data_IF_788897108582
#
_entry.id   IF_788897108582
#
_cell.length_a   1.000
_cell.length_b   1.000
_cell.length_c   1.000
_cell.angle_alpha   90.00
_cell.angle_beta   90.00
_cell.angle_gamma   90.00
#
_symmetry.space_group_name_H-M   'P 1'
#
loop_
_entity.id
_entity.type
_entity.pdbx_description
1 polymer ?
#
# COMPACT_ATOMS: atom_id res chain seq x y z
N UNK A 1 47.24 12.60 -79.90
CA UNK A 1 46.17 13.74 -79.94
C UNK A 1 44.73 13.39 -79.79
N UNK A 2 44.08 13.96 -78.78
CA UNK A 2 42.72 14.32 -78.40
C UNK A 2 41.61 12.68 -78.25
N UNK A 3 41.34 13.14 -77.37
CA UNK A 3 40.63 12.33 -75.83
C UNK A 3 39.01 12.05 -76.70
N UNK A 4 38.18 10.76 -76.15
CA UNK A 4 37.13 11.17 -75.64
C UNK A 4 36.84 9.97 -75.01
N UNK A 5 35.68 10.46 -73.38
CA UNK A 5 35.50 9.73 -72.53
C UNK A 5 33.97 8.70 -73.12
N UNK A 6 34.07 7.75 -72.98
CA UNK A 6 32.37 7.09 -72.64
C UNK A 6 31.85 6.99 -70.95
N UNK A 7 30.68 7.77 -70.99
CA UNK A 7 29.91 7.83 -69.83
C UNK A 7 28.58 6.84 -69.39
N UNK A 8 29.29 6.12 -68.84
CA UNK A 8 27.96 5.15 -68.01
C UNK A 8 27.32 5.94 -67.36
N UNK A 9 25.75 6.23 -67.73
CA UNK A 9 24.97 6.69 -67.21
C UNK A 9 24.21 5.69 -65.97
N UNK A 10 25.04 6.15 -64.71
CA UNK A 10 23.96 5.49 -63.96
C UNK A 10 23.02 6.14 -63.35
N UNK A 11 21.86 5.04 -64.36
CA UNK A 11 20.05 5.66 -63.84
C UNK A 11 20.26 5.46 -61.86
N UNK A 12 20.02 6.09 -61.39
CA UNK A 12 19.54 6.38 -59.62
C UNK A 12 18.18 5.32 -59.86
N UNK A 13 17.88 4.27 -59.58
CA UNK A 13 17.29 3.45 -58.93
C UNK A 13 17.10 3.69 -57.81
N UNK A 14 16.06 4.70 -57.16
CA UNK A 14 15.35 5.79 -55.98
C UNK A 14 14.61 4.33 -55.28
N UNK A 15 15.29 3.37 -54.47
CA UNK A 15 14.80 2.22 -53.83
C UNK A 15 14.00 3.04 -52.75
N UNK A 16 12.47 3.42 -52.09
CA UNK A 16 12.12 3.93 -51.30
C UNK A 16 12.73 2.86 -49.68
N UNK A 17 13.21 3.47 -49.10
CA UNK A 17 13.50 3.19 -47.85
C UNK A 17 12.27 2.85 -47.02
N UNK A 18 11.17 2.02 -46.42
CA UNK A 18 10.42 1.86 -46.06
C UNK A 18 10.48 1.70 -44.52
N UNK A 19 10.67 2.69 -44.04
CA UNK A 19 10.90 3.05 -42.67
C UNK A 19 10.51 2.68 -41.66
N UNK A 20 10.19 0.93 -41.16
CA UNK A 20 9.03 0.67 -40.47
C UNK A 20 9.47 1.17 -39.28
N UNK A 21 8.54 1.69 -39.10
CA UNK A 21 7.99 2.63 -37.04
C UNK A 21 7.46 1.39 -36.66
N UNK A 22 8.95 1.02 -35.75
CA UNK A 22 8.70 -0.27 -34.59
C UNK A 22 8.05 0.66 -33.68
N UNK A 23 6.46 0.52 -33.50
CA UNK A 23 5.55 1.00 -32.24
C UNK A 23 5.71 -0.21 -31.16
N UNK A 24 6.92 0.40 -30.35
CA UNK A 24 7.14 -0.44 -29.26
C UNK A 24 5.38 -0.22 -28.01
N UNK A 25 5.12 -1.61 -28.42
CA UNK A 25 4.07 -2.36 -27.14
C UNK A 25 4.36 -2.14 -26.12
N UNK A 26 3.67 -0.85 -25.46
CA UNK A 26 4.32 -0.26 -23.98
C UNK A 26 3.21 -1.81 -22.74
N UNK A 27 4.25 -1.99 -22.30
CA UNK A 27 4.39 -3.22 -21.30
C UNK A 27 3.99 -2.94 -19.34
N UNK A 28 2.57 -3.23 -18.83
CA UNK A 28 2.50 -2.92 -17.80
C UNK A 28 4.34 -3.42 -17.03
N UNK A 29 4.82 -2.64 -16.43
CA UNK A 29 5.94 -2.12 -15.19
C UNK A 29 4.89 -2.92 -13.86
N UNK A 30 4.66 -4.31 -13.54
CA UNK A 30 4.14 -4.54 -12.39
C UNK A 30 5.22 -4.26 -11.55
N UNK A 31 4.94 -3.43 -10.71
CA UNK A 31 5.76 -2.65 -9.62
C UNK A 31 5.12 -1.88 -8.76
N UNK A 32 4.16 -1.80 -8.24
CA UNK A 32 3.34 -1.21 -7.10
C UNK A 32 4.09 -0.43 -6.24
N UNK A 33 4.34 0.46 -6.14
CA UNK A 33 5.32 1.59 -5.09
C UNK A 33 4.19 1.35 -3.66
N UNK A 34 4.31 0.85 -3.45
CA UNK A 34 4.15 1.25 -1.65
C UNK A 34 5.18 1.62 -0.86
N UNK A 35 4.66 3.04 -0.23
CA UNK A 35 5.44 3.66 0.88
C UNK A 35 5.55 2.86 1.97
N UNK A 36 6.37 2.12 2.85
CA UNK A 36 6.30 1.48 3.96
C UNK A 36 6.89 2.46 5.03
N UNK A 37 5.77 3.36 6.18
CA UNK A 37 5.81 4.36 6.79
C UNK A 37 6.06 3.39 8.57
N UNK A 38 7.13 3.26 8.62
CA UNK A 38 6.78 2.88 10.48
C UNK A 38 6.60 4.22 11.07
N UNK A 39 5.95 3.66 12.47
CA UNK A 39 5.44 4.69 13.22
C UNK A 39 5.46 3.62 14.76
N UNK A 40 5.87 4.94 15.60
CA UNK A 40 5.78 4.32 16.96
C UNK A 40 4.76 5.05 17.73
N UNK A 41 3.90 4.83 18.52
CA UNK A 41 3.02 5.85 19.22
C UNK A 41 2.87 5.55 21.16
N UNK A 42 2.63 6.14 21.69
CA UNK A 42 2.61 7.75 21.82
C UNK A 42 4.09 8.14 21.62
N UNK A 43 4.63 10.06 21.11
CA UNK A 43 5.72 9.91 21.47
C UNK A 43 6.86 10.17 22.81
N UNK A 44 7.71 9.60 21.99
CA UNK A 44 8.72 10.11 23.57
C UNK A 44 8.96 11.23 24.05
N UNK A 45 8.77 11.06 25.47
CA UNK A 45 8.82 11.71 26.50
C UNK A 45 7.08 12.69 26.90
N UNK A 46 6.42 12.16 26.17
CA UNK A 46 5.17 12.83 26.42
C UNK A 46 4.29 12.17 27.47
N UNK A 47 3.89 12.86 28.35
CA UNK A 47 2.66 12.38 29.20
C UNK A 47 1.76 12.46 28.42
N UNK A 48 1.29 11.11 28.50
CA UNK A 48 0.32 10.17 27.79
C UNK A 48 -0.73 9.31 28.85
N UNK A 49 -2.01 9.24 28.62
CA UNK A 49 -3.15 8.98 29.38
C UNK A 49 -3.74 7.68 28.75
N UNK A 50 -3.61 6.97 29.16
CA UNK A 50 -4.38 5.11 28.33
C UNK A 50 -5.49 5.13 29.25
N UNK A 51 -6.91 4.53 28.90
CA UNK A 51 -7.67 3.57 29.69
C UNK A 51 -7.48 2.40 29.78
N UNK A 52 -8.21 1.14 30.77
CA UNK A 52 -8.23 -0.22 30.55
C UNK A 52 -8.68 -0.57 29.17
N UNK A 53 -7.82 -1.30 28.39
CA UNK A 53 -8.42 -1.86 27.43
C UNK A 53 -7.86 -0.99 26.25
N UNK A 54 -7.30 0.23 26.54
CA UNK A 54 -6.40 0.81 25.34
C UNK A 54 -5.00 0.16 25.49
N UNK A 55 -4.22 1.09 24.17
CA UNK A 55 -3.16 0.63 23.80
C UNK A 55 -2.12 1.99 24.78
N UNK A 56 -0.85 1.52 25.54
CA UNK A 56 -0.37 2.67 25.99
C UNK A 56 0.91 2.37 25.43
N UNK A 57 1.09 1.44 24.33
CA UNK A 57 2.78 1.52 23.08
C UNK A 57 1.75 1.12 21.88
N UNK A 58 1.85 1.38 20.80
CA UNK A 58 1.45 0.94 19.43
C UNK A 58 2.30 1.31 18.31
N UNK A 59 3.16 0.24 17.92
CA UNK A 59 3.86 0.51 16.97
C UNK A 59 4.23 -0.48 16.12
N UNK A 60 4.62 0.40 14.87
CA UNK A 60 4.32 -0.80 13.60
C UNK A 60 5.02 -0.64 12.25
N UNK A 61 4.76 -1.01 11.42
CA UNK A 61 4.80 -0.71 9.86
C UNK A 61 3.25 -0.19 9.42
N UNK A 62 3.22 0.84 8.25
CA UNK A 62 1.96 1.52 8.21
C UNK A 62 2.32 1.21 6.45
N UNK A 63 1.63 0.28 5.29
CA UNK A 63 1.56 0.55 4.03
C UNK A 63 0.64 1.07 3.63
N UNK A 64 1.43 2.27 2.96
CA UNK A 64 0.55 3.16 2.16
C UNK A 64 0.87 2.86 0.72
N UNK A 65 0.00 2.59 0.03
CA UNK A 65 -0.83 2.02 -1.48
C UNK A 65 -1.62 3.25 -1.75
N UNK A 66 -1.49 3.19 -3.51
CA UNK A 66 -2.18 3.50 -4.10
C UNK A 66 -3.54 2.93 -4.93
N UNK A 67 -4.70 3.34 -4.44
CA UNK A 67 -5.85 2.81 -5.11
C UNK A 67 -6.60 4.06 -6.09
N UNK A 68 -7.25 3.38 -7.06
CA UNK A 68 -8.62 3.72 -7.78
C UNK A 68 -9.64 3.63 -7.11
N UNK A 69 -10.14 4.38 -6.58
CA UNK A 69 -11.52 4.29 -6.21
C UNK A 69 -12.51 5.19 -6.79
N UNK A 70 -13.76 3.70 -7.27
CA UNK A 70 -15.12 4.30 -8.19
C UNK A 70 -15.92 4.20 -7.11
N UNK A 71 -16.94 5.36 -7.25
CA UNK A 71 -17.98 5.86 -6.71
C UNK A 71 -19.32 4.75 -7.02
N UNK A 72 -19.14 5.20 -8.28
CA UNK A 72 -20.29 4.65 -9.41
C UNK A 72 -19.93 3.43 -10.35
N UNK A 73 -20.67 2.83 -10.16
CA UNK A 73 -20.35 1.16 -11.12
C UNK A 73 -20.10 1.82 -12.66
N UNK A 74 -19.33 1.93 -13.47
CA UNK A 74 -19.41 2.22 -14.55
C UNK A 74 -20.19 1.07 -15.66
N UNK A 75 -20.97 1.34 -16.32
CA UNK A 75 -21.90 0.16 -17.28
C UNK A 75 -21.46 0.70 -18.61
N UNK A 76 -20.46 -0.30 -19.23
CA UNK A 76 -19.67 0.22 -20.46
C UNK A 76 -19.68 -0.83 -21.25
N UNK A 77 -19.68 0.12 -22.24
CA UNK A 77 -20.24 -0.73 -23.84
C UNK A 77 -19.65 -2.18 -23.86
N UNK A 78 -18.29 -2.67 -23.68
CA UNK A 78 -17.04 -3.71 -23.45
C UNK A 78 -16.95 -4.21 -22.03
N UNK A 79 -17.21 -3.09 -20.84
CA UNK A 79 -16.40 -3.84 -19.61
C UNK A 79 -17.10 -2.87 -18.54
N UNK A 80 -17.73 -3.60 -17.83
CA UNK A 80 -18.59 -3.05 -16.42
C UNK A 80 -17.24 -3.24 -15.49
N UNK A 81 -17.22 -2.32 -14.98
CA UNK A 81 -16.54 -1.73 -13.66
C UNK A 81 -17.59 -1.49 -12.47
N UNK A 82 -18.04 -2.37 -11.67
CA UNK A 82 -17.86 -2.57 -10.19
C UNK A 82 -17.65 -0.88 -9.36
N UNK A 83 -18.59 -0.60 -8.51
CA UNK A 83 -17.76 0.40 -7.79
C UNK A 83 -17.01 -0.12 -6.72
N UNK A 84 -16.03 0.77 -5.86
CA UNK A 84 -14.89 -0.25 -5.16
C UNK A 84 -13.27 0.56 -5.63
N UNK A 85 -12.24 -0.23 -4.44
CA UNK A 85 -10.86 0.45 -4.69
C UNK A 85 -10.50 -0.63 -5.53
N UNK A 86 -9.31 -0.37 -6.00
CA UNK A 86 -8.95 -1.32 -6.76
C UNK A 86 -7.58 -1.03 -6.85
N UNK A 87 -6.64 -1.73 -6.44
CA UNK A 87 -5.24 -1.47 -5.38
C UNK A 87 -4.16 -1.17 -6.76
N UNK A 88 -3.27 -0.61 -6.58
CA UNK A 88 -2.14 -0.42 -7.20
C UNK A 88 -1.03 -1.54 -7.77
N UNK A 89 -0.97 -2.18 -8.95
CA UNK A 89 -0.25 -3.24 -9.90
C UNK A 89 1.03 -2.61 -10.27
N UNK A 90 0.88 -1.24 -10.49
CA UNK A 90 2.30 -1.48 -11.63
C UNK A 90 1.92 0.66 -12.04
N UNK A 91 2.99 0.85 -12.38
CA UNK A 91 3.05 2.03 -13.55
C UNK A 91 4.32 2.10 -14.52
N UNK A 92 3.69 2.57 -15.03
CA UNK A 92 4.32 3.03 -16.76
C UNK A 92 4.50 4.49 -17.30
N UNK A 93 5.53 5.00 -17.72
CA UNK A 93 5.33 6.39 -18.37
C UNK A 93 4.54 7.27 -17.90
N UNK A 94 4.33 7.52 -16.53
CA UNK A 94 3.19 8.48 -16.09
C UNK A 94 1.65 7.62 -15.45
N UNK A 95 1.95 6.59 -16.46
CA UNK A 95 0.15 6.10 -15.53
C UNK A 95 0.31 5.22 -14.66
N UNK A 96 -0.14 5.50 -13.91
CA UNK A 96 -0.55 4.11 -12.88
C UNK A 96 -1.84 3.14 -13.35
N UNK A 97 -1.59 1.62 -12.94
CA UNK A 97 -2.56 0.55 -13.35
C UNK A 97 -2.81 -0.11 -11.97
N UNK A 98 -4.26 -0.06 -12.09
CA UNK A 98 -4.55 -0.92 -10.76
C UNK A 98 -5.23 -2.35 -11.21
N UNK A 99 -5.57 -2.62 -10.16
CA UNK A 99 -6.00 -4.48 -10.55
C UNK A 99 -7.58 -4.22 -11.13
N UNK A 100 -7.89 -5.43 -11.55
CA UNK A 100 -9.98 -5.58 -12.16
C UNK A 100 -10.24 -6.14 -10.95
N UNK A 101 -9.84 -6.09 -10.03
CA UNK A 101 -10.34 -6.62 -8.73
C UNK A 101 -10.32 -6.13 -7.38
N UNK A 102 -11.69 -5.43 -7.24
CA UNK A 102 -11.80 -4.63 -5.95
C UNK A 102 -11.29 -4.92 -4.37
N UNK A 103 -11.06 -4.20 -3.49
CA UNK A 103 -10.60 -4.80 -2.49
C UNK A 103 -12.00 -6.01 -1.85
N UNK A 104 -13.13 -5.58 -2.12
CA UNK A 104 -14.25 -6.14 -1.62
C UNK A 104 -15.08 -7.83 -2.54
N UNK A 105 -13.63 -7.93 -3.07
CA UNK A 105 -13.81 -9.10 -4.76
C UNK A 105 -15.11 -8.80 -5.54
N UNK A 106 -15.65 -8.09 -5.94
CA UNK A 106 -16.23 -7.53 -7.51
C UNK A 106 -14.91 -7.41 -8.32
N UNK A 107 -15.26 -7.78 -9.69
CA UNK A 107 -14.68 -8.17 -10.22
C UNK A 107 -14.68 -7.50 -11.82
N UNK A 108 -13.88 -6.82 -12.36
CA UNK A 108 -14.70 -6.31 -13.76
C UNK A 108 -15.29 -7.57 -14.52
N UNK A 109 -16.03 -6.96 -15.31
CA UNK A 109 -17.13 -8.08 -16.01
C UNK A 109 -17.10 -7.90 -17.51
N UNK A 110 -17.25 -8.85 -18.21
CA UNK A 110 -17.21 -8.98 -19.86
C UNK A 110 -17.77 -10.08 -20.45
N UNK A 111 -17.98 -9.76 -21.82
CA UNK A 111 -18.47 -10.92 -22.58
C UNK A 111 -17.77 -11.45 -23.38
N UNK A 112 -16.78 -13.00 -22.67
CA UNK A 112 -15.92 -13.46 -23.13
C UNK A 112 -16.46 -13.97 -24.64
N UNK A 113 -15.30 -14.08 -25.33
CA UNK A 113 -15.45 -14.51 -26.74
C UNK A 113 -16.08 -13.16 -27.70
N UNK A 114 -16.48 -12.12 -27.02
CA UNK A 114 -16.47 -10.69 -27.90
C UNK A 114 -15.45 -9.77 -27.35
N UNK A 115 -15.11 -10.02 -26.72
CA UNK A 115 -14.23 -9.05 -25.63
C UNK A 115 -12.60 -9.39 -25.14
N UNK A 116 -11.88 -8.80 -25.34
CA UNK A 116 -10.55 -9.19 -24.51
C UNK A 116 -10.22 -9.37 -23.39
N UNK A 117 -9.94 -10.39 -22.53
CA UNK A 117 -10.01 -10.01 -21.36
C UNK A 117 -9.29 -8.92 -20.43
N UNK A 118 -9.73 -8.24 -19.42
CA UNK A 118 -9.30 -7.01 -18.82
C UNK A 118 -7.83 -7.56 -17.87
N UNK A 119 -7.12 -6.60 -18.06
CA UNK A 119 -5.47 -7.30 -16.77
C UNK A 119 -5.56 -6.08 -16.43
N UNK A 120 -5.57 -4.64 -16.49
CA UNK A 120 -5.42 -3.36 -16.00
C UNK A 120 -6.72 -2.42 -15.96
N UNK A 121 -6.86 -1.31 -15.18
CA UNK A 121 -7.59 -0.18 -14.91
C UNK A 121 -6.29 1.14 -14.67
N UNK A 122 -6.87 1.67 -15.55
CA UNK A 122 -6.25 3.73 -14.90
C UNK A 122 -7.17 4.31 -15.04
N UNK A 123 -6.41 5.67 -14.57
CA UNK A 123 -7.50 6.81 -14.35
C UNK A 123 -6.56 7.87 -15.59
N UNK A 124 -7.04 8.01 -17.04
CA UNK A 124 -6.39 9.13 -17.69
C UNK A 124 -7.35 10.04 -18.30
N UNK A 125 -7.01 11.48 -18.27
CA UNK A 125 -7.92 12.40 -19.15
C UNK A 125 -9.40 12.09 -17.84
N UNK A 126 -9.60 12.38 -16.88
CA UNK A 126 -10.43 11.81 -16.12
C UNK A 126 -11.92 10.82 -16.85
N UNK A 127 -11.08 9.73 -17.53
CA UNK A 127 -12.07 8.67 -17.68
C UNK A 127 -11.11 7.33 -17.40
N UNK A 128 -12.11 6.12 -16.74
CA UNK A 128 -11.66 5.00 -16.14
C UNK A 128 -11.50 4.37 -17.84
N UNK A 129 -10.12 4.15 -17.71
CA UNK A 129 -9.37 3.00 -18.84
C UNK A 129 -9.05 1.52 -18.84
N UNK A 130 -9.85 0.84 -19.33
CA UNK A 130 -9.40 -0.72 -19.23
C UNK A 130 -8.31 -1.21 -20.25
N UNK A 131 -7.98 -2.02 -19.70
CA UNK A 131 -6.69 -2.36 -20.73
C UNK A 131 -6.58 -4.09 -20.58
N UNK A 132 -6.28 -4.39 -21.76
CA UNK A 132 -6.15 -5.68 -22.19
C UNK A 132 -4.94 -5.55 -22.90
N UNK A 133 -4.40 -7.46 -23.06
CA UNK A 133 -2.76 -7.89 -23.93
C UNK A 133 -2.85 -7.44 -25.10
N UNK A 134 -3.99 -6.85 -26.00
CA UNK A 134 -3.36 -6.76 -27.42
C UNK A 134 -4.08 -4.96 -27.66
N UNK A 135 -4.97 -4.49 -26.85
CA UNK A 135 -5.10 -3.02 -26.80
C UNK A 135 -4.56 -2.43 -25.41
N UNK A 136 -3.81 -1.30 -25.66
CA UNK A 136 -3.59 -0.79 -24.43
C UNK A 136 -3.65 0.77 -25.11
N UNK A 137 -4.54 1.60 -24.02
CA UNK A 137 -5.93 1.12 -23.54
C UNK A 137 -6.92 0.63 -24.36
N UNK A 138 -7.84 -0.38 -24.16
CA UNK A 138 -8.17 -1.21 -24.83
C UNK A 138 -9.63 -0.34 -24.83
N UNK A 139 -10.29 0.49 -23.81
CA UNK A 139 -11.88 1.12 -24.01
C UNK A 139 -11.65 1.92 -23.11
N UNK A 140 -11.81 3.56 -23.07
CA UNK A 140 -12.07 4.07 -21.53
C UNK A 140 -13.30 5.25 -21.30
N UNK A 141 -13.79 4.87 -20.69
CA UNK A 141 -15.37 5.14 -19.85
C UNK A 141 -15.36 6.43 -19.00
N UNK A 142 -16.55 7.13 -19.13
CA UNK A 142 -16.71 8.26 -18.32
C UNK A 142 -16.26 7.35 -16.44
N UNK A 143 -15.84 8.78 -15.72
CA UNK A 143 -14.80 7.89 -14.55
C UNK A 143 -15.70 7.51 -13.54
N UNK A 144 -17.20 7.48 -13.44
CA UNK A 144 -17.99 7.10 -12.30
C UNK A 144 -17.90 8.54 -10.88
N UNK A 145 -17.17 9.02 -11.00
CA UNK A 145 -16.15 9.93 -10.03
C UNK A 145 -15.33 9.31 -9.46
N UNK A 146 -14.67 8.36 -10.36
CA UNK A 146 -13.08 7.98 -9.89
C UNK A 146 -12.23 9.48 -9.18
N UNK A 147 -11.16 8.54 -8.35
CA UNK A 147 -10.12 9.75 -7.97
C UNK A 147 -9.38 8.37 -7.48
N UNK A 148 -7.98 8.94 -7.64
CA UNK A 148 -7.01 8.11 -7.31
C UNK A 148 -6.27 8.33 -5.44
N UNK A 149 -6.52 7.74 -5.01
CA UNK A 149 -6.33 8.56 -3.41
C UNK A 149 -5.33 6.88 -2.51
N UNK A 150 -4.28 8.00 -1.70
CA UNK A 150 -3.71 6.67 -0.78
C UNK A 150 -4.28 6.16 0.29
N UNK A 151 -4.09 5.01 0.53
CA UNK A 151 -4.50 4.17 1.75
C UNK A 151 -3.58 3.40 2.76
N UNK A 152 -3.61 4.03 3.72
CA UNK A 152 -2.73 3.48 4.55
C UNK A 152 -3.39 2.33 5.30
N UNK A 153 -3.39 0.90 4.93
CA UNK A 153 -3.27 -0.01 5.61
C UNK A 153 -2.21 -0.69 6.36
N UNK A 154 -2.82 -0.79 7.65
CA UNK A 154 -2.08 -1.53 8.75
C UNK A 154 -1.81 -3.07 9.23
N UNK A 155 -2.70 -3.13 7.54
CA UNK A 155 -2.85 -4.68 7.31
C UNK A 155 -2.04 -5.54 6.50
N UNK A 156 -1.54 -4.42 5.34
CA UNK A 156 -0.50 -5.41 4.76
C UNK A 156 0.79 -5.75 4.75
N UNK A 157 1.19 -6.76 4.97
CA UNK A 157 2.29 -7.14 5.51
C UNK A 157 3.04 -6.61 6.79
N UNK A 158 2.40 -6.29 7.72
CA UNK A 158 2.76 -5.00 8.42
C UNK A 158 2.47 -5.54 10.12
N UNK A 159 3.95 -5.70 10.63
CA UNK A 159 3.95 -6.19 11.79
C UNK A 159 3.64 -4.78 12.70
N UNK A 160 3.00 -5.45 13.86
CA UNK A 160 2.62 -4.43 14.72
C UNK A 160 2.85 -5.33 15.92
N UNK A 161 3.70 -4.11 17.25
CA UNK A 161 3.32 -4.46 18.30
C UNK A 161 2.68 -3.50 19.43
N UNK A 162 1.77 -3.64 20.74
CA UNK A 162 0.96 -3.09 21.57
C UNK A 162 1.42 -3.89 23.22
N UNK A 163 1.63 -2.30 24.07
CA UNK A 163 1.63 -2.48 25.39
C UNK A 163 -0.09 -2.11 25.58
N UNK A 164 -0.84 -3.06 26.33
CA UNK A 164 -2.48 -2.35 26.72
C UNK A 164 -2.29 -2.36 28.01
N UNK A 165 -2.93 -1.55 28.42
CA UNK A 165 -3.51 -1.47 29.85
C UNK A 165 -4.46 -2.24 30.50
N UNK A 166 -4.48 -3.10 31.28
CA UNK A 166 -5.44 -3.91 31.67
C UNK A 166 -5.92 -3.25 33.25
N UNK A 167 -5.52 -2.22 34.00
CA UNK A 167 -6.06 -2.13 35.13
C UNK A 167 -5.03 -2.64 36.12
N UNK A 168 -5.49 -2.09 37.28
CA UNK A 168 -4.65 -2.52 38.53
C UNK A 168 -5.18 -2.80 39.82
N UNK A 169 -4.41 -4.08 40.91
CA UNK A 169 -4.93 -4.46 41.73
C UNK A 169 -4.18 -3.37 42.81
N UNK A 170 -4.29 -3.19 43.97
CA UNK A 170 -3.14 -2.35 44.72
C UNK A 170 -2.09 -1.61 44.51
N UNK A 171 -0.75 -2.20 44.32
CA UNK A 171 0.18 -1.04 44.06
C UNK A 171 0.88 -2.09 42.63
N UNK A 172 -0.05 -3.28 42.15
CA UNK A 172 0.35 -3.87 41.10
C UNK A 172 -0.36 -3.72 39.56
N UNK A 173 0.12 -3.06 38.87
CA UNK A 173 -0.43 -3.06 37.63
C UNK A 173 -0.53 -4.30 36.64
N UNK A 174 -1.44 -4.33 35.93
CA UNK A 174 -1.49 -5.31 34.77
C UNK A 174 -1.44 -5.01 33.05
N UNK A 175 -0.72 -5.38 32.68
CA UNK A 175 -0.93 -5.29 31.11
C UNK A 175 -0.63 -6.56 30.22
N UNK A 176 -1.00 -6.11 29.03
CA UNK A 176 -1.20 -7.32 27.77
C UNK A 176 -0.30 -6.71 26.96
N UNK A 177 0.87 -7.73 26.29
CA UNK A 177 1.45 -7.17 25.05
C UNK A 177 1.06 -8.23 23.89
N UNK A 178 0.71 -8.10 22.86
CA UNK A 178 0.01 -8.65 21.54
C UNK A 178 1.30 -8.17 20.21
N UNK A 179 1.25 -8.76 19.88
CA UNK A 179 1.59 -8.90 18.26
C UNK A 179 0.69 -8.96 16.95
N UNK A 180 0.67 -8.47 16.27
CA UNK A 180 0.08 -8.38 14.95
C UNK A 180 0.94 -9.00 13.78
N UNK A 181 0.34 -9.76 12.85
CA UNK A 181 0.91 -9.75 11.36
C UNK A 181 -0.10 -10.09 10.38
N UNK A 182 0.16 -8.79 9.21
CA UNK A 182 -1.33 -8.49 8.58
C UNK A 182 -2.74 -8.37 9.20
N UNK A 183 -2.86 -7.57 10.10
CA UNK A 183 -3.90 -7.69 11.02
C UNK A 183 -4.33 -8.83 12.09
N UNK A 184 -3.88 -9.77 12.20
CA UNK A 184 -4.13 -11.27 12.59
C UNK A 184 -3.23 -10.75 13.91
N UNK A 185 -3.73 -11.35 15.16
CA UNK A 185 -2.93 -11.42 16.17
C UNK A 185 -2.24 -12.47 16.35
N UNK A 186 -1.10 -12.54 16.59
CA UNK A 186 -0.62 -13.88 16.74
C UNK A 186 -0.71 -13.97 18.05
N UNK A 187 -1.18 -15.32 18.27
CA UNK A 187 -1.57 -15.62 19.82
C UNK A 187 -0.54 -15.87 20.22
N UNK A 188 0.57 -17.02 19.94
CA UNK A 188 1.86 -17.51 20.36
C UNK A 188 3.18 -16.00 20.94
N UNK A 189 2.02 -14.72 20.75
CA UNK A 189 2.88 -13.74 21.18
C UNK A 189 2.36 -13.11 21.69
N UNK A 190 0.56 -13.71 22.78
CA UNK A 190 0.39 -12.69 23.36
C UNK A 190 0.23 -12.64 24.87
N UNK A 191 0.97 -11.96 25.62
CA UNK A 191 1.57 -12.50 27.24
C UNK A 191 0.91 -11.25 28.37
N UNK A 192 0.54 -12.01 29.28
CA UNK A 192 -0.22 -10.91 30.30
C UNK A 192 0.98 -11.28 31.60
N UNK A 193 0.91 -9.50 31.75
CA UNK A 193 2.41 -9.77 32.95
C UNK A 193 2.30 -8.21 33.91
N UNK A 194 2.28 -8.59 35.31
CA UNK A 194 2.21 -8.17 36.12
C UNK A 194 3.33 -7.39 36.48
N UNK A 195 3.38 -5.78 37.17
CA UNK A 195 4.40 -4.92 37.46
C UNK A 195 3.89 -4.27 39.26
N UNK A 196 4.73 -4.66 39.89
CA UNK A 196 4.61 -4.20 41.33
C UNK A 196 5.50 -2.64 41.07
N UNK A 197 4.69 -1.71 41.62
CA UNK A 197 4.84 -0.47 41.31
C UNK A 197 5.42 -0.12 42.88
N UNK A 198 5.65 -0.71 43.91
CA UNK A 198 6.12 -0.46 44.80
C UNK A 198 7.82 -0.56 44.95
N UNK A 199 8.10 -1.24 44.23
CA UNK A 199 9.41 -2.00 43.72
C UNK A 199 10.24 -1.13 42.84
N UNK A 200 9.31 -0.45 41.78
CA UNK A 200 10.00 0.44 40.62
C UNK A 200 8.43 0.91 39.53
N UNK A 201 8.45 2.55 39.56
CA UNK A 201 7.77 3.00 38.75
C UNK A 201 7.96 2.91 37.18
N UNK A 202 8.87 1.96 36.84
CA UNK A 202 9.11 1.68 35.72
C UNK A 202 8.84 0.18 35.14
N UNK A 203 8.20 0.41 33.66
CA UNK A 203 7.92 -1.01 33.07
C UNK A 203 8.91 -1.00 31.72
N UNK A 204 9.26 -2.41 31.90
CA UNK A 204 10.29 -2.76 30.94
C UNK A 204 9.73 -3.92 30.25
N UNK A 205 9.51 -4.13 29.44
CA UNK A 205 9.35 -5.21 28.68
C UNK A 205 9.45 -5.00 26.92
N UNK A 206 9.63 -6.57 26.31
CA UNK A 206 10.44 -6.17 25.05
C UNK A 206 11.03 -5.24 24.57
N UNK A 207 11.88 -4.82 25.18
CA UNK A 207 12.50 -3.39 25.35
C UNK A 207 12.33 -2.03 25.01
N UNK A 208 10.83 -2.47 25.08
CA UNK A 208 9.87 -0.57 25.69
C UNK A 208 10.26 -0.51 27.09
N UNK A 209 10.73 0.93 27.60
CA UNK A 209 10.62 1.32 28.42
C UNK A 209 9.36 2.37 29.26
N UNK A 210 8.45 2.48 30.23
CA UNK A 210 7.61 3.47 30.22
C UNK A 210 8.02 3.87 31.58
N UNK A 211 7.81 4.98 32.12
CA UNK A 211 7.89 5.71 33.29
C UNK A 211 6.32 6.06 33.81
N UNK A 212 5.70 5.06 34.78
CA UNK A 212 4.53 5.17 34.75
C UNK A 212 4.44 6.85 36.00
N UNK A 213 3.76 7.53 36.28
CA UNK A 213 3.23 8.81 36.76
C UNK A 213 2.02 8.60 37.66
N UNK A 214 1.35 7.80 37.44
CA UNK A 214 0.10 7.87 38.14
C UNK A 214 -0.74 6.43 37.20
N UNK A 215 -1.52 5.81 37.99
CA UNK A 215 -2.31 4.61 37.93
C UNK A 215 -3.58 4.52 38.64
N UNK A 216 -4.45 3.55 38.35
CA UNK A 216 -5.31 3.51 38.59
C UNK A 216 -6.27 2.69 38.14
N UNK A 217 -7.30 1.50 38.88
CA UNK A 217 -8.14 0.63 38.31
C UNK A 217 -8.85 0.90 37.26
N UNK A 218 -8.86 2.03 36.45
CA UNK A 218 -9.74 2.30 35.40
C UNK A 218 -8.01 3.29 34.46
N UNK A 219 -7.36 3.74 34.68
CA UNK A 219 -6.48 4.45 33.81
C UNK A 219 -4.83 4.56 34.28
N UNK A 220 -4.05 5.15 33.18
CA UNK A 220 -2.79 4.72 33.73
C UNK A 220 -1.91 6.01 33.03
N UNK A 221 -1.31 6.99 33.53
CA UNK A 221 -0.43 8.13 32.97
C UNK A 221 1.11 7.73 32.99
N UNK A 222 1.37 7.92 32.24
CA UNK A 222 2.71 7.25 31.83
C UNK A 222 3.70 8.26 30.51
N UNK A 223 4.83 8.15 30.31
CA UNK A 223 5.94 8.45 29.89
C UNK A 223 6.63 6.91 29.13
N UNK A 224 6.28 7.13 27.71
CA UNK A 224 7.66 6.46 27.18
C UNK A 224 8.86 6.58 26.99
N UNK A 225 9.93 6.54 27.64
CA UNK A 225 11.14 6.68 27.33
C UNK A 225 11.72 6.27 26.32
N UNK A 226 11.29 4.61 25.73
CA UNK A 226 11.84 3.98 24.70
C UNK A 226 10.82 2.94 24.43
N UNK A 227 10.61 2.56 22.83
CA UNK A 227 9.66 1.87 22.21
C UNK A 227 10.34 0.31 22.05
N UNK A 228 9.77 -0.74 21.60
CA UNK A 228 9.93 -1.77 21.71
C UNK A 228 11.48 -2.16 20.78
N UNK A 229 11.64 -0.81 19.55
CA UNK A 229 12.64 -0.92 19.13
C UNK A 229 12.99 0.81 18.78
N UNK A 230 14.01 0.99 18.19
CA UNK A 230 14.67 2.04 17.50
C UNK A 230 15.07 2.32 16.19
N UNK A 231 15.24 1.04 15.80
CA UNK A 231 15.78 1.12 14.27
C UNK A 231 14.95 0.44 13.39
N UNK A 232 14.35 0.77 12.25
CA UNK A 232 13.12 -0.40 11.36
C UNK A 232 14.21 -1.17 10.53
N UNK A 233 15.35 -0.60 10.50
CA UNK A 233 16.10 -1.03 8.77
C UNK A 233 16.61 -2.16 8.93
N UNK A 234 16.10 -3.22 9.61
CA UNK A 234 16.79 -4.64 9.85
C UNK A 234 15.93 -5.70 9.54
N UNK A 235 14.81 -5.61 8.42
CA UNK A 235 13.93 -6.31 8.32
C UNK A 235 13.51 -6.17 6.72
N UNK A 236 14.86 -6.21 6.03
CA UNK A 236 14.94 -6.11 4.59
C UNK A 236 16.00 -6.63 4.23
#
# INVERSE_FOLDING_TARGET
MIFLYEVITVKKILFPLLIMMVSGCTTIHYSAESTQNHYSLPDLGQITKSYVGDHMIDQGVATTMKYLSIENTIDGAAYDIPNGSYIQIGHNKGIDYFSISSQKQANVNFVAGLFEPPIALSLENNKVCVTTMSYQPASCYDNGNARIENKTMHSGSSFKQTLIYNGSVGNKINISYREFSSGIARDAFTNNVEYDMSKSNIINYKGAVIEVKEFDNSSIKFVVKKHFRDNFSIAN
#
